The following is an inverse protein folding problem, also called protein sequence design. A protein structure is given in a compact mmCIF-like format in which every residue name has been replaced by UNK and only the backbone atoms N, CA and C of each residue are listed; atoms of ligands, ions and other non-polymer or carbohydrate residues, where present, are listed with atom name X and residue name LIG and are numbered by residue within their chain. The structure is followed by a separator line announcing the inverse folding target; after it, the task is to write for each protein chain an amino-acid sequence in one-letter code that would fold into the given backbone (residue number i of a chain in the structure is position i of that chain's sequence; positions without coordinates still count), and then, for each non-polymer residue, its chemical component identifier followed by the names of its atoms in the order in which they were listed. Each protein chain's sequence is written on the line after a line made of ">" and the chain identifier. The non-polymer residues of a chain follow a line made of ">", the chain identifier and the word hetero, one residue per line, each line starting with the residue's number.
data_IF_337756630320
#
_entry.id   IF_337756630320
#
_cell.length_a   1.000
_cell.length_b   1.000
_cell.length_c   1.000
_cell.angle_alpha   90.00
_cell.angle_beta   90.00
_cell.angle_gamma   90.00
#
_symmetry.space_group_name_H-M   'P 1'
#
loop_
_entity.id
_entity.type
_entity.pdbx_description
1 polymer ?
#
# COMPACT_ATOMS: atom_id res chain seq x y z
N UNK A 1 3.59 13.81 -4.69
CA UNK A 1 2.84 13.34 -2.79
C UNK A 1 1.81 12.84 -2.66
N UNK A 2 1.40 12.23 -1.61
CA UNK A 2 0.02 11.65 -1.58
C UNK A 2 -0.44 11.89 -0.52
N UNK A 3 -1.64 12.41 -0.14
CA UNK A 3 -2.24 12.33 0.71
C UNK A 3 -2.68 10.93 1.45
N UNK A 4 -2.27 10.74 2.52
CA UNK A 4 -2.25 9.67 3.66
C UNK A 4 -3.45 9.72 4.64
N UNK A 5 -4.13 10.76 4.53
CA UNK A 5 -5.65 10.64 5.22
C UNK A 5 -6.94 10.56 4.56
N UNK A 6 -7.49 9.26 5.21
CA UNK A 6 -8.76 8.95 4.54
C UNK A 6 -9.86 10.16 4.22
N UNK A 7 -10.56 9.91 3.33
CA UNK A 7 -11.09 10.71 3.33
C UNK A 7 -12.43 11.26 4.07
N UNK A 8 -13.27 12.21 4.25
CA UNK A 8 -14.04 12.40 5.71
C UNK A 8 -12.70 12.54 7.37
N UNK A 9 -12.10 12.44 7.15
CA UNK A 9 -11.31 12.50 8.23
C UNK A 9 -11.08 13.93 9.22
N UNK A 10 -12.04 14.70 8.67
CA UNK A 10 -12.08 15.96 9.09
C UNK A 10 -11.23 17.26 8.31
N UNK A 11 -10.82 18.32 9.05
CA UNK A 11 -10.33 19.07 7.87
C UNK A 11 -8.82 19.53 8.12
N UNK A 12 -8.22 17.78 8.36
CA UNK A 12 -6.61 17.69 7.80
C UNK A 12 -6.33 16.95 7.16
N UNK A 13 -5.15 17.20 6.07
CA UNK A 13 -4.31 16.75 5.26
C UNK A 13 -3.52 16.12 6.08
N UNK A 14 -2.81 14.87 6.04
CA UNK A 14 -1.95 14.25 6.28
C UNK A 14 -1.26 13.34 5.26
N UNK A 15 -0.03 13.60 5.38
CA UNK A 15 0.95 13.26 4.19
C UNK A 15 2.17 12.66 5.08
N UNK A 16 2.81 11.54 4.29
CA UNK A 16 4.05 10.63 4.45
C UNK A 16 4.76 11.36 3.70
N UNK A 17 6.04 12.15 4.15
CA UNK A 17 7.26 12.36 2.98
C UNK A 17 8.36 11.96 3.70
N UNK A 18 9.42 11.47 2.83
CA UNK A 18 10.71 11.08 2.96
C UNK A 18 10.98 12.06 2.67
N UNK A 19 12.43 12.39 3.41
CA UNK A 19 13.78 13.24 3.33
C UNK A 19 14.14 12.90 2.05
N UNK A 20 14.32 13.85 0.92
CA UNK A 20 15.35 13.83 -0.05
C UNK A 20 16.23 14.91 0.06
N UNK A 21 17.74 14.70 -0.16
CA UNK A 21 18.33 16.12 -0.29
C UNK A 21 18.17 17.07 -1.36
N UNK A 22 18.41 18.17 -1.14
CA UNK A 22 17.96 19.01 -2.05
C UNK A 22 16.86 19.15 -3.06
N UNK A 23 15.83 18.84 -1.87
CA UNK A 23 14.62 19.19 -2.81
C UNK A 23 13.20 19.69 -1.82
N UNK A 24 12.13 19.74 -1.94
CA UNK A 24 11.11 20.07 -1.33
C UNK A 24 10.82 19.05 -0.15
N UNK A 25 10.99 18.06 -0.33
CA UNK A 25 10.65 16.87 0.59
C UNK A 25 11.18 17.12 1.78
N UNK A 26 12.89 17.53 1.34
CA UNK A 26 13.81 18.06 2.54
C UNK A 26 13.38 19.00 3.53
N UNK A 27 12.88 20.28 2.82
CA UNK A 27 12.50 21.28 3.39
C UNK A 27 11.14 21.15 4.35
N UNK A 28 10.04 20.15 3.68
CA UNK A 28 8.80 19.38 4.42
C UNK A 28 8.90 18.68 5.57
N UNK A 29 9.98 17.94 5.46
CA UNK A 29 11.14 17.83 6.57
C UNK A 29 11.82 18.12 7.96
N UNK A 30 11.81 19.51 7.49
CA UNK A 30 12.35 20.35 8.41
C UNK A 30 11.52 21.54 9.12
N UNK A 31 9.93 21.56 8.61
CA UNK A 31 9.23 22.09 8.85
C UNK A 31 8.71 22.47 10.20
N UNK A 32 8.08 23.31 10.88
CA UNK A 32 7.78 23.31 12.56
C UNK A 32 6.37 23.35 12.67
N UNK A 33 5.58 23.75 13.62
CA UNK A 33 4.28 24.00 13.98
C UNK A 33 4.21 25.63 13.49
N UNK A 34 3.40 25.72 13.05
CA UNK A 34 2.83 27.05 12.29
C UNK A 34 3.44 27.16 10.74
N UNK A 35 4.34 26.34 10.63
CA UNK A 35 4.92 26.70 8.92
C UNK A 35 3.78 26.72 7.88
N UNK A 36 3.78 27.63 7.16
CA UNK A 36 3.10 27.68 6.30
C UNK A 36 3.30 26.83 5.00
N UNK A 37 2.64 25.99 4.28
CA UNK A 37 2.79 25.27 3.08
C UNK A 37 1.51 25.40 2.21
N UNK A 38 1.69 26.13 0.81
CA UNK A 38 0.96 26.43 -0.18
C UNK A 38 0.45 25.13 -0.91
N UNK A 39 -0.80 24.81 -0.69
CA UNK A 39 -1.23 23.28 -1.40
C UNK A 39 -2.21 23.82 -3.16
N UNK A 40 -1.19 22.83 -3.68
CA UNK A 40 -1.99 22.78 -4.85
C UNK A 40 -3.41 22.05 -5.07
N UNK A 41 -4.14 21.98 -5.83
CA UNK A 41 -4.81 21.07 -6.35
C UNK A 41 -4.90 20.16 -6.42
N UNK A 42 -5.65 19.36 -5.88
CA UNK A 42 -5.89 17.58 -5.87
C UNK A 42 -5.65 17.35 -6.85
N UNK A 43 -5.24 16.43 -7.25
CA UNK A 43 -4.90 15.71 -8.55
C UNK A 43 -5.19 14.16 -8.46
N UNK A 44 -5.25 13.09 -9.42
CA UNK A 44 -5.64 11.89 -9.70
C UNK A 44 -6.57 10.94 -9.67
N UNK A 45 -6.72 10.14 -10.21
CA UNK A 45 -8.70 9.33 -9.63
C UNK A 45 -8.03 9.06 -8.55
N UNK A 46 -7.26 8.54 -7.61
CA UNK A 46 -7.22 7.44 -6.58
C UNK A 46 -7.32 5.98 -7.18
N UNK A 47 -7.28 5.10 -6.23
CA UNK A 47 -7.44 3.63 -6.67
C UNK A 47 -9.03 3.67 -7.41
N UNK A 48 -9.47 3.24 -8.69
CA UNK A 48 -11.10 2.47 -8.67
C UNK A 48 -11.34 1.36 -7.97
N UNK A 49 -11.58 1.55 -6.27
CA UNK A 49 -12.15 0.26 -5.39
C UNK A 49 -13.55 0.05 -5.90
N UNK A 50 -14.03 0.89 -6.80
CA UNK A 50 -16.01 0.03 -7.37
C UNK A 50 -15.33 -1.28 -7.75
N UNK A 51 -14.13 -1.32 -8.56
CA UNK A 51 -14.16 -2.64 -9.65
C UNK A 51 -13.77 -3.87 -8.52
N UNK A 52 -13.40 -3.69 -7.40
CA UNK A 52 -13.31 -4.98 -6.67
C UNK A 52 -14.00 -4.79 -5.31
N UNK A 53 -15.68 -3.89 -5.54
CA UNK A 53 -16.14 -3.45 -4.32
C UNK A 53 -17.43 -4.15 -4.96
N UNK A 54 -18.62 -4.38 -4.63
CA UNK A 54 -18.72 -5.35 -2.91
C UNK A 54 -17.88 -6.36 -2.75
N UNK A 55 -17.37 -6.63 -1.59
CA UNK A 55 -16.86 -7.95 -1.19
C UNK A 55 -16.61 -9.26 -2.47
N UNK A 56 -17.81 -9.62 -2.87
CA UNK A 56 -17.83 -10.55 -3.53
C UNK A 56 -17.44 -10.38 -5.09
N UNK A 57 -17.21 -9.23 -5.37
CA UNK A 57 -16.64 -9.19 -6.20
C UNK A 57 -14.83 -9.38 -6.77
N UNK A 58 -14.34 -9.23 -5.24
CA UNK A 58 -13.24 -10.02 -5.19
C UNK A 58 -12.69 -10.34 -3.47
N UNK A 59 -13.10 -12.14 -3.18
CA UNK A 59 -12.90 -12.35 -2.10
C UNK A 59 -11.73 -12.53 -1.56
N UNK A 60 -10.36 -12.60 -2.69
CA UNK A 60 -9.25 -12.01 -2.14
C UNK A 60 -8.47 -10.95 -2.85
N UNK A 61 -8.28 -10.38 -2.30
CA UNK A 61 -7.23 -8.74 -2.42
C UNK A 61 -6.05 -8.99 -1.46
N UNK A 62 -5.01 -8.43 -2.57
CA UNK A 62 -3.40 -8.65 -2.45
C UNK A 62 -3.28 -7.05 -2.91
N UNK A 63 -2.43 -6.26 -1.77
CA UNK A 63 -2.06 -4.91 -1.56
C UNK A 63 -0.29 -5.44 -1.56
N UNK A 64 -0.12 -4.16 -2.60
CA UNK A 64 1.81 -4.25 -2.53
C UNK A 64 1.75 -2.64 -2.22
N UNK A 65 2.69 -2.71 -1.31
CA UNK A 65 2.98 -1.41 -1.00
C UNK A 65 4.54 -1.36 -1.01
N UNK A 66 5.46 -0.41 -1.29
CA UNK A 66 6.66 0.19 -1.03
C UNK A 66 7.07 1.09 -0.99
N UNK A 67 7.98 1.53 0.47
CA UNK A 67 8.39 3.23 0.95
C UNK A 67 7.36 3.95 1.41
N UNK A 68 7.06 5.05 0.37
CA UNK A 68 5.88 5.92 1.16
C UNK A 68 4.64 5.95 0.30
N UNK A 69 4.88 4.64 -0.64
CA UNK A 69 3.63 4.01 -1.34
C UNK A 69 2.22 3.64 -0.22
N UNK A 70 3.12 3.62 0.99
CA UNK A 70 2.01 2.85 1.90
C UNK A 70 1.41 4.09 2.50
N UNK A 71 1.00 5.43 2.20
CA UNK A 71 0.56 6.38 3.22
C UNK A 71 -0.88 5.94 2.32
N UNK A 72 -0.97 5.73 0.74
CA UNK A 72 -2.09 5.63 0.08
C UNK A 72 -2.65 4.48 0.32
N UNK A 73 -2.27 3.49 0.70
CA UNK A 73 -2.76 2.14 1.25
C UNK A 73 -3.48 2.37 2.74
N UNK A 74 -2.88 3.50 3.46
CA UNK A 74 -3.39 3.73 4.42
C UNK A 74 -4.94 4.50 4.86
N UNK A 75 -4.74 5.29 3.79
CA UNK A 75 -6.20 5.92 3.10
C UNK A 75 -6.96 5.18 2.85
N UNK A 76 -6.50 3.87 1.98
CA UNK A 76 -7.56 3.06 1.20
C UNK A 76 -7.98 2.00 2.92
N UNK A 77 -7.13 1.83 3.44
CA UNK A 77 -7.96 0.69 4.74
C UNK A 77 -8.46 1.45 5.91
N UNK A 78 -8.03 2.60 6.15
CA UNK A 78 -8.78 3.34 6.70
C UNK A 78 -10.21 4.17 6.57
N UNK A 79 -10.21 4.36 4.49
CA UNK A 79 -11.39 4.84 4.42
C UNK A 79 -12.34 3.60 4.46
N UNK A 80 -11.71 2.63 4.99
CA UNK A 80 -12.58 1.30 4.49
C UNK A 80 -12.88 0.55 3.35
N UNK A 81 -12.66 -0.39 2.87
CA UNK A 81 -13.07 -1.45 1.49
C UNK A 81 -13.22 -2.64 2.01
N UNK A 82 -14.19 -2.49 3.16
CA UNK A 82 -14.72 -3.73 3.59
C UNK A 82 -13.59 -5.22 3.70
N UNK A 83 -12.40 -4.92 4.20
CA UNK A 83 -11.90 -5.86 4.70
C UNK A 83 -12.00 -7.48 5.30
N UNK A 84 -12.65 -6.99 6.17
CA UNK A 84 -13.17 -8.22 7.28
C UNK A 84 -14.42 -9.14 6.77
N UNK A 85 -14.96 -8.42 5.45
CA UNK A 85 -16.21 -8.78 4.89
C UNK A 85 -15.50 -9.81 3.62
N UNK A 86 -14.09 -10.06 3.80
CA UNK A 86 -13.77 -10.87 2.42
C UNK A 86 -12.88 -11.96 3.01
N UNK A 87 -12.90 -13.33 2.02
CA UNK A 87 -12.20 -14.70 2.76
C UNK A 87 -10.77 -13.99 2.78
N UNK A 88 -9.80 -13.26 2.53
CA UNK A 88 -8.40 -13.18 2.11
C UNK A 88 -8.03 -11.84 2.08
N UNK A 89 -7.72 -10.99 2.83
CA UNK A 89 -6.93 -9.75 2.80
C UNK A 89 -5.46 -9.55 2.77
N UNK A 90 -4.50 -9.56 2.42
CA UNK A 90 -3.11 -9.48 2.23
C UNK A 90 -2.18 -7.99 2.12
N UNK A 91 -1.82 -7.66 2.94
CA UNK A 91 -0.57 -6.57 2.18
C UNK A 91 0.77 -7.04 2.59
N UNK A 92 1.48 -6.96 1.18
CA UNK A 92 3.22 -6.85 1.30
C UNK A 92 3.40 -5.57 1.67
N UNK A 93 3.88 -5.31 2.37
CA UNK A 93 4.46 -3.92 2.40
C UNK A 93 5.99 -4.40 2.52
N UNK A 94 6.84 -3.36 1.64
CA UNK A 94 8.24 -3.83 1.52
C UNK A 94 8.77 -2.13 2.22
N UNK A 95 10.09 -2.48 2.71
CA UNK A 95 10.57 -1.29 3.20
C UNK A 95 11.99 -1.42 3.05
N UNK A 96 12.90 -0.59 3.17
CA UNK A 96 14.44 -0.82 3.65
C UNK A 96 15.18 -1.84 4.76
N UNK A 97 14.38 -1.50 6.07
CA UNK A 97 14.60 -1.73 7.37
C UNK A 97 13.45 -1.15 8.04
N UNK A 98 13.31 -2.25 9.21
CA UNK A 98 12.22 -1.70 10.48
C UNK A 98 12.58 -0.53 10.50
N UNK A 99 13.29 0.39 10.83
CA UNK A 99 13.91 1.47 11.75
C UNK A 99 12.88 2.79 10.22
N UNK A 100 12.99 2.15 9.07
CA UNK A 100 12.11 3.44 7.67
C UNK A 100 11.16 2.62 7.60
N UNK A 101 10.65 2.05 8.41
CA UNK A 101 9.02 1.73 7.84
C UNK A 101 8.08 1.92 8.97
N UNK A 102 7.36 2.83 8.09
CA UNK A 102 6.24 3.67 8.24
C UNK A 102 4.64 3.33 9.06
N UNK A 103 4.38 3.80 9.63
CA UNK A 103 2.72 3.58 10.38
C UNK A 103 2.96 1.89 11.05
N UNK A 104 4.28 1.61 11.79
CA UNK A 104 3.99 0.33 11.90
C UNK A 104 3.36 0.34 13.89
N UNK A 105 2.92 1.51 14.34
CA UNK A 105 1.91 1.71 15.56
C UNK A 105 0.67 1.33 14.78
N UNK A 106 0.00 1.56 13.44
CA UNK A 106 -0.72 0.86 13.42
C UNK A 106 -1.24 0.01 12.52
N UNK A 107 -0.44 -0.97 12.70
CA UNK A 107 -0.30 -2.84 12.17
C UNK A 107 -1.68 -3.71 12.83
N UNK A 108 -1.66 -3.25 13.98
CA UNK A 108 -2.34 -3.92 14.97
C UNK A 108 -3.96 -3.65 14.63
N UNK A 109 -4.21 -2.35 14.05
CA UNK A 109 -5.37 -1.89 13.85
C UNK A 109 -5.99 -2.70 12.38
N UNK A 110 -4.87 -1.97 11.58
CA UNK A 110 -5.29 -2.79 10.20
C UNK A 110 -5.29 -4.36 10.41
N UNK A 111 -4.59 -5.46 11.13
CA UNK A 111 -4.79 -7.01 11.26
C UNK A 111 -6.19 -6.82 11.86
N UNK A 112 -6.78 -6.37 13.23
CA UNK A 112 -8.16 -5.85 13.83
C UNK A 112 -8.91 -5.84 12.70
N UNK A 113 -8.80 -4.91 11.07
CA UNK A 113 -9.89 -4.47 10.51
C UNK A 113 -9.47 -5.68 9.11
N UNK A 114 -9.02 -7.11 9.48
CA UNK A 114 -9.11 -8.43 8.49
C UNK A 114 -8.24 -8.46 7.49
N UNK A 115 -6.98 -7.34 8.13
CA UNK A 115 -5.77 -7.29 6.97
C UNK A 115 -4.50 -8.38 7.79
N UNK A 116 -4.37 -9.13 6.85
CA UNK A 116 -2.89 -10.19 6.94
C UNK A 116 -1.44 -9.12 6.33
N UNK A 117 -0.72 -9.07 7.17
CA UNK A 117 0.50 -7.89 7.14
C UNK A 117 1.81 -9.05 6.86
N UNK A 118 1.82 -9.05 5.88
CA UNK A 118 3.30 -9.37 5.03
C UNK A 118 4.66 -8.24 4.89
N UNK A 119 5.40 -8.31 6.21
CA UNK A 119 6.33 -7.40 5.59
C UNK A 119 7.71 -7.97 5.24
N UNK A 120 8.07 -7.02 4.59
CA UNK A 120 9.31 -7.74 3.41
C UNK A 120 10.59 -6.33 4.15
N UNK A 121 11.64 -6.81 4.21
CA UNK A 121 12.82 -6.02 4.04
C UNK A 121 13.96 -6.45 2.80
N UNK A 122 14.17 -5.33 2.28
CA UNK A 122 15.24 -5.45 1.50
C UNK A 122 16.68 -5.57 1.77
N UNK A 123 16.38 -4.82 3.16
CA UNK A 123 17.88 -4.82 3.84
C UNK A 123 17.39 -5.46 5.08
N UNK A 124 17.26 -6.45 5.41
CA UNK A 124 17.29 -6.79 7.24
C UNK A 124 18.69 -7.14 7.99
N UNK A 125 18.23 -6.59 9.06
CA UNK A 125 18.93 -6.93 10.01
C UNK A 125 18.87 -8.72 10.32
N UNK A 126 19.84 -9.24 11.42
CA UNK A 126 20.30 -10.52 11.27
C UNK A 126 18.78 -11.03 12.46
N UNK A 127 18.37 -10.34 13.15
CA UNK A 127 17.25 -10.35 14.10
C UNK A 127 15.91 -10.79 13.09
N UNK A 128 15.88 -10.15 11.67
CA UNK A 128 14.47 -10.30 11.20
C UNK A 128 14.33 -11.62 11.34
N UNK A 129 12.88 -12.44 11.00
CA UNK A 129 12.66 -13.52 10.70
C UNK A 129 11.43 -13.64 9.48
N UNK A 130 10.96 -12.30 8.94
CA UNK A 130 10.11 -12.07 7.87
C UNK A 130 10.76 -12.35 6.65
N UNK A 131 9.75 -12.13 5.99
CA UNK A 131 9.85 -12.19 4.42
C UNK A 131 11.36 -10.49 4.43
N UNK A 132 12.09 -11.25 3.14
CA UNK A 132 13.22 -10.64 2.29
C UNK A 132 12.96 -10.01 1.20
N UNK A 133 13.72 -9.21 0.79
CA UNK A 133 14.01 -8.65 -0.54
C UNK A 133 13.15 -7.59 -1.06
N UNK A 134 11.78 -7.93 -2.20
CA UNK A 134 11.21 -6.88 -2.60
C UNK A 134 9.66 -8.00 -2.57
N UNK A 135 8.91 -7.15 -2.23
CA UNK A 135 7.51 -7.17 -2.23
C UNK A 135 7.05 -8.58 -3.54
N UNK A 136 7.30 -8.31 -4.38
CA UNK A 136 6.78 -8.93 -5.79
C UNK A 136 7.33 -10.53 -5.57
N UNK A 137 8.89 -10.82 -5.15
CA UNK A 137 9.63 -11.73 -4.83
C UNK A 137 8.86 -12.30 -3.64
N UNK A 138 8.70 -11.92 -2.57
CA UNK A 138 7.64 -12.79 -1.60
C UNK A 138 6.55 -13.03 -2.07
N UNK A 139 5.70 -12.19 -3.19
CA UNK A 139 4.73 -12.71 -3.51
C UNK A 139 4.97 -14.50 -4.48
N UNK A 140 5.91 -13.88 -5.28
CA UNK A 140 6.27 -14.85 -6.09
C UNK A 140 7.11 -16.48 -5.43
N UNK A 141 7.41 -16.54 -4.24
CA UNK A 141 7.41 -17.46 -3.59
C UNK A 141 6.23 -18.58 -2.79
N UNK A 142 5.46 -17.17 -2.43
CA UNK A 142 3.94 -18.26 -2.10
C UNK A 142 3.30 -18.58 -2.55
N UNK A 143 3.16 -17.66 -3.68
CA UNK A 143 2.28 -18.01 -4.91
C UNK A 143 0.83 -18.52 -4.79
N UNK A 144 0.23 -18.00 -3.70
CA UNK A 144 -1.11 -18.36 -2.99
C UNK A 144 -1.94 -17.80 -3.33
N UNK A 145 -2.95 -18.12 -5.04
CA UNK A 145 -4.12 -17.56 -5.27
C UNK A 145 -4.82 -18.63 -5.48
N UNK A 146 -5.58 -19.14 -4.85
CA UNK A 146 -6.98 -19.92 -4.38
C UNK A 146 -7.98 -19.66 -5.88
N UNK A 147 -8.39 -18.60 -6.22
CA UNK A 147 -9.08 -18.34 -7.48
C UNK A 147 -8.88 -16.66 -8.13
N UNK A 148 -8.18 -17.15 -9.18
CA UNK A 148 -8.11 -15.31 -9.59
C UNK A 148 -8.78 -15.18 -9.85
N UNK A 149 -10.21 -15.62 -10.47
CA UNK A 149 -11.69 -14.53 -11.18
C UNK A 149 -12.33 -13.62 -10.29
N UNK A 150 -11.89 -14.39 -8.34
CA UNK A 150 -12.26 -13.48 -7.45
C UNK A 150 -11.06 -12.69 -6.51
N UNK A 151 -10.19 -12.82 -7.05
CA UNK A 151 -8.92 -12.25 -7.05
C UNK A 151 -8.70 -10.63 -7.50
N UNK A 152 -8.31 -9.15 -6.99
CA UNK A 152 -8.22 -8.26 -7.30
C UNK A 152 -6.76 -7.72 -6.67
N UNK A 153 -6.27 -6.98 -6.98
CA UNK A 153 -4.90 -6.31 -6.49
C UNK A 153 -4.71 -4.86 -6.46
N UNK A 154 -4.30 -4.29 -5.69
CA UNK A 154 -4.08 -2.56 -4.81
C UNK A 154 -2.36 -2.45 -5.15
N UNK A 155 -1.87 -1.35 -5.92
CA UNK A 155 -0.41 -1.41 -6.51
C UNK A 155 -0.08 -0.20 -6.12
N UNK A 156 0.93 0.27 -5.07
CA UNK A 156 1.50 1.39 -5.24
C UNK A 156 3.05 2.20 -4.56
N UNK A 157 3.83 1.98 -5.23
CA UNK A 157 4.75 1.81 -4.72
C UNK A 157 6.03 2.12 -6.62
N UNK A 158 7.29 1.03 -6.49
CA UNK A 158 7.88 1.46 -7.64
C UNK A 158 7.65 1.42 -8.91
N UNK A 159 7.94 1.36 -10.62
CA UNK A 159 7.11 0.87 -11.71
C UNK A 159 7.70 -0.88 -11.64
N UNK A 160 8.76 -1.36 -11.13
CA UNK A 160 9.27 -2.41 -11.58
C UNK A 160 8.26 -3.44 -10.50
N UNK A 161 8.21 -2.54 -9.03
CA UNK A 161 7.18 -3.65 -8.23
C UNK A 161 5.64 -3.78 -9.20
N UNK A 162 5.33 -2.72 -10.08
CA UNK A 162 3.95 -2.89 -10.76
C UNK A 162 4.06 -3.74 -11.72
N UNK A 163 5.27 -3.88 -12.98
CA UNK A 163 5.24 -4.39 -13.51
C UNK A 163 5.36 -5.88 -13.56
N UNK A 164 6.16 -6.68 -12.42
CA UNK A 164 6.55 -7.82 -11.97
C UNK A 164 5.61 -8.22 -11.20
N UNK A 165 4.65 -7.57 -10.40
CA UNK A 165 3.35 -8.22 -9.66
C UNK A 165 2.20 -8.35 -11.02
N UNK A 166 2.03 -7.41 -11.82
CA UNK A 166 0.88 -7.23 -12.65
C UNK A 166 1.06 -8.38 -13.56
N UNK A 167 2.42 -8.34 -14.12
CA UNK A 167 2.44 -9.59 -14.63
C UNK A 167 2.26 -11.35 -14.25
N UNK A 168 2.47 -11.42 -12.80
CA UNK A 168 2.58 -12.41 -12.25
C UNK A 168 1.20 -12.42 -12.01
N UNK A 169 0.18 -12.01 -11.81
CA UNK A 169 -0.84 -11.99 -11.56
C UNK A 169 -1.79 -12.27 -12.85
N UNK A 170 -1.49 -11.70 -13.61
CA UNK A 170 -2.16 -11.86 -14.85
C UNK A 170 -1.50 -13.25 -15.43
N UNK A 171 -0.55 -13.77 -15.47
CA UNK A 171 -0.52 -14.84 -15.76
C UNK A 171 -1.12 -16.33 -14.48
N UNK A 172 -1.55 -15.75 -13.61
CA UNK A 172 -2.17 -16.31 -12.93
C UNK A 172 -3.75 -16.71 -13.02
N UNK A 173 -4.23 -15.72 -13.76
CA UNK A 173 -5.52 -15.48 -14.68
C UNK A 173 -6.53 -14.55 -13.80
N UNK A 174 -5.26 -13.46 -13.21
CA UNK A 174 -6.42 -12.15 -12.10
C UNK A 174 -6.69 -11.39 -13.41
N UNK A 175 -8.17 -11.09 -13.37
CA UNK A 175 -8.64 -10.33 -14.72
C UNK A 175 -7.90 -8.27 -14.16
N UNK A 176 -7.04 -8.30 -15.42
CA UNK A 176 -6.26 -6.94 -15.57
C UNK A 176 -7.27 -5.76 -15.01
N UNK A 177 -8.42 -5.73 -15.51
CA UNK A 177 -9.24 -4.38 -14.70
C UNK A 177 -9.31 -4.83 -13.17
N UNK A 178 -9.32 -5.99 -12.40
CA UNK A 178 -9.26 -5.90 -10.79
C UNK A 178 -7.69 -5.61 -10.24
N UNK A 179 -6.77 -5.08 -11.57
CA UNK A 179 -5.50 -4.46 -11.07
C UNK A 179 -5.26 -3.46 -10.82
N UNK A 180 -5.28 -2.75 -9.34
CA UNK A 180 -5.72 -1.78 -9.41
C UNK A 180 -4.15 -0.47 -9.03
N UNK A 181 -4.19 0.42 -9.53
CA UNK A 181 -3.40 1.20 -9.75
C UNK A 181 -3.26 2.72 -9.14
N UNK A 182 -2.61 3.41 -8.39
CA UNK A 182 -2.71 5.06 -7.87
C UNK A 182 -1.31 5.46 -8.47
N UNK A 183 -1.89 6.26 -9.76
CA UNK A 183 -0.96 7.43 -10.65
C UNK A 183 -0.81 8.65 -10.06
#
# INVERSE_FOLDING_TARGET
>A
MAVASPPGAGARFEFLVKSVPATTAELLCGLRDGGVVELGAVMGKGFPVERITPPDAAQTVLIFAAGTGISTIRSLVEFGFAANERADVRLYYGARSLRTMAYQDRFKNWESAGLKIILVLSQPDDSWKGEWGYVQHAFLRAKNIVNPSSTGAVLCGQKQMHEEVTAALVADGVPQDKILTNF
#
